data_IF_380837660470
#
_entry.id   IF_380837660470
#
_cell.length_a   1.000
_cell.length_b   1.000
_cell.length_c   1.000
_cell.angle_alpha   90.00
_cell.angle_beta   90.00
_cell.angle_gamma   90.00
#
_symmetry.space_group_name_H-M   'P 1'
#
loop_
_entity.id
_entity.type
_entity.pdbx_description
1 polymer ?
#
# COMPACT_ATOMS: atom_id res chain seq x y z
N UNK A 1 4.30 -7.59 0.68
CA UNK A 1 3.83 -8.27 1.50
C UNK A 1 2.91 -9.18 1.43
N UNK A 2 1.33 -8.80 0.46
CA UNK A 2 0.67 -9.65 0.32
C UNK A 2 0.99 -11.34 -0.30
N UNK A 3 2.01 -10.85 -1.36
CA UNK A 3 2.72 -12.34 -1.49
C UNK A 3 3.06 -13.26 -0.25
N UNK A 4 3.32 -12.33 0.72
CA UNK A 4 3.88 -13.26 1.91
C UNK A 4 2.78 -14.09 3.12
N UNK A 5 1.69 -12.81 2.77
CA UNK A 5 0.63 -12.92 3.97
C UNK A 5 -0.20 -14.22 3.00
N UNK A 6 -0.65 -14.22 1.44
CA UNK A 6 -1.14 -15.37 0.97
C UNK A 6 0.14 -16.52 0.68
N UNK A 7 1.48 -16.85 1.13
CA UNK A 7 2.71 -17.96 1.01
C UNK A 7 2.78 -18.42 -0.36
N UNK A 8 2.40 -16.90 -1.06
CA UNK A 8 3.28 -17.19 -2.62
C UNK A 8 4.16 -17.19 -2.75
N UNK A 9 5.03 -17.99 -3.30
CA UNK A 9 6.66 -18.43 -3.89
C UNK A 9 6.80 -16.82 -4.59
N UNK A 10 7.80 -15.97 -4.64
CA UNK A 10 8.07 -14.94 -5.74
C UNK A 10 9.51 -14.39 -5.92
N UNK A 11 10.09 -14.55 -6.89
CA UNK A 11 11.23 -13.82 -7.10
C UNK A 11 11.62 -12.27 -7.42
N UNK A 12 12.32 -11.59 -6.38
CA UNK A 12 12.06 -10.06 -6.17
C UNK A 12 13.13 -9.66 -7.67
N UNK A 13 12.88 -8.26 -8.49
CA UNK A 13 13.88 -7.78 -8.99
C UNK A 13 13.88 -6.31 -8.44
N UNK A 14 15.27 -5.62 -8.56
CA UNK A 14 15.31 -4.80 -7.73
C UNK A 14 15.87 -3.45 -8.96
N UNK A 15 15.25 -2.45 -8.83
CA UNK A 15 15.18 -1.53 -9.94
C UNK A 15 16.77 -0.82 -10.35
N UNK A 16 18.11 -0.71 -9.38
CA UNK A 16 19.01 -0.37 -9.64
C UNK A 16 19.50 -0.80 -11.19
N UNK A 17 19.38 -1.84 -11.30
CA UNK A 17 19.91 -1.96 -12.79
C UNK A 17 18.49 -2.58 -13.80
N UNK A 18 17.66 -1.04 -13.98
CA UNK A 18 16.57 -2.10 -15.18
C UNK A 18 16.92 -2.20 -16.61
N UNK A 19 17.57 -2.99 -16.94
CA UNK A 19 17.94 -3.40 -18.41
C UNK A 19 16.60 -3.33 -19.44
N UNK A 20 17.18 -3.11 -20.58
CA UNK A 20 16.27 -3.22 -21.90
C UNK A 20 15.49 -4.36 -21.87
N UNK A 21 15.70 -5.67 -20.97
CA UNK A 21 14.49 -6.60 -20.85
C UNK A 21 13.31 -6.03 -19.92
N UNK A 22 13.03 -5.58 -19.20
CA UNK A 22 12.33 -4.57 -17.84
C UNK A 22 11.00 -4.04 -19.07
N UNK A 23 11.74 -2.93 -20.05
CA UNK A 23 11.20 -2.42 -20.88
C UNK A 23 10.21 -2.85 -21.78
N UNK A 24 11.02 -3.78 -22.23
CA UNK A 24 9.70 -5.00 -23.70
C UNK A 24 8.95 -5.39 -22.57
N UNK A 25 8.70 -5.57 -21.67
CA UNK A 25 7.75 -6.26 -20.75
C UNK A 25 6.51 -5.19 -19.83
N UNK A 26 7.52 -4.39 -19.56
CA UNK A 26 6.45 -2.88 -19.10
C UNK A 26 6.98 -1.35 -19.43
N UNK A 27 6.40 -1.39 -20.71
CA UNK A 27 7.23 0.09 -21.69
C UNK A 27 6.88 1.37 -20.64
N UNK A 28 6.10 1.38 -19.48
CA UNK A 28 5.95 2.21 -18.74
C UNK A 28 7.19 2.25 -17.61
N UNK A 29 7.39 1.55 -17.68
CA UNK A 29 8.98 1.65 -16.49
C UNK A 29 8.38 1.44 -15.42
N UNK A 30 7.18 1.31 -14.78
CA UNK A 30 6.82 1.51 -13.45
C UNK A 30 6.65 0.03 -12.93
N UNK A 31 7.07 0.35 -11.28
CA UNK A 31 6.42 -0.98 -10.59
C UNK A 31 5.74 -0.75 -9.34
N UNK A 32 4.93 -1.84 -8.98
CA UNK A 32 5.25 -3.45 -8.99
C UNK A 32 4.99 -3.88 -10.58
N UNK A 33 5.58 -4.92 -11.00
CA UNK A 33 4.78 -5.52 -12.30
C UNK A 33 5.11 -7.13 -11.47
N UNK A 34 4.23 -7.61 -11.61
CA UNK A 34 4.53 -9.58 -11.70
C UNK A 34 3.71 -10.17 -12.86
N UNK A 35 4.42 -11.14 -12.68
CA UNK A 35 3.72 -12.59 -14.15
C UNK A 35 2.88 -13.48 -13.00
N UNK A 36 1.86 -13.77 -13.45
CA UNK A 36 1.03 -14.70 -12.98
C UNK A 36 0.28 -14.85 -14.10
N UNK A 37 0.17 -16.57 -14.40
CA UNK A 37 -0.04 -17.84 -15.53
C UNK A 37 0.05 -17.44 -16.68
N UNK A 38 1.26 -16.73 -16.99
CA UNK A 38 1.89 -15.63 -18.45
C UNK A 38 1.46 -14.63 -18.89
N UNK A 39 0.90 -14.17 -17.58
CA UNK A 39 0.19 -12.45 -18.17
C UNK A 39 0.93 -11.58 -16.77
N UNK A 40 1.08 -10.95 -18.03
CA UNK A 40 2.02 -9.99 -16.97
C UNK A 40 1.30 -9.02 -16.34
N UNK A 41 1.15 -8.19 -15.42
CA UNK A 41 -0.17 -7.16 -14.39
C UNK A 41 0.66 -5.90 -13.89
N UNK A 42 0.72 -4.85 -13.87
CA UNK A 42 1.30 -3.55 -13.38
C UNK A 42 -0.13 -2.79 -12.74
N UNK A 43 0.33 -2.17 -12.11
CA UNK A 43 -0.72 -1.29 -10.79
C UNK A 43 -0.51 -2.42 -9.13
N UNK A 44 -0.45 -1.78 -8.24
CA UNK A 44 -0.15 -2.95 -7.34
C UNK A 44 -2.07 -2.86 -6.90
N UNK A 45 -2.75 -1.99 -6.85
CA UNK A 45 -4.34 -2.23 -6.34
C UNK A 45 -5.06 -3.41 -7.57
N UNK A 46 -4.74 -3.58 -9.03
CA UNK A 46 -5.12 -4.92 -9.52
C UNK A 46 -3.99 -6.08 -9.38
N UNK A 47 -2.64 -5.59 -9.07
CA UNK A 47 -1.76 -6.79 -8.45
C UNK A 47 -2.78 -7.25 -7.54
N UNK A 48 -3.11 -6.84 -6.38
CA UNK A 48 -3.89 -7.24 -4.93
C UNK A 48 -5.27 -7.66 -5.47
N UNK A 49 -5.74 -7.04 -6.19
CA UNK A 49 -7.22 -8.08 -6.43
C UNK A 49 -7.22 -9.13 -7.20
N UNK A 50 -5.92 -9.44 -8.33
CA UNK A 50 -6.10 -10.37 -8.90
C UNK A 50 -5.18 -11.53 -7.88
N UNK A 51 -4.45 -11.63 -7.06
CA UNK A 51 -4.28 -12.09 -6.04
C UNK A 51 -4.87 -13.23 -5.02
N UNK A 52 -5.99 -11.86 -4.57
CA UNK A 52 -7.24 -11.96 -3.88
C UNK A 52 -7.96 -13.00 -4.52
N UNK A 53 -8.25 -12.86 -5.72
CA UNK A 53 -9.18 -13.62 -6.64
C UNK A 53 -8.51 -15.23 -6.53
N UNK A 54 -7.44 -15.46 -6.72
CA UNK A 54 -6.52 -16.69 -7.30
C UNK A 54 -6.08 -17.38 -6.31
N UNK A 55 -5.62 -16.45 -4.83
CA UNK A 55 -4.94 -17.30 -3.54
C UNK A 55 -6.19 -16.69 -2.57
N UNK A 56 -7.92 -17.13 -2.60
CA UNK A 56 -8.66 -16.53 -1.45
C UNK A 56 -8.20 -17.17 0.22
N UNK A 57 -7.33 -17.92 0.14
CA UNK A 57 -7.43 -17.88 1.80
C UNK A 57 -5.68 -17.60 1.95
N UNK A 58 -5.25 -17.06 2.94
CA UNK A 58 -6.52 -16.49 3.70
C UNK A 58 -7.10 -15.27 2.96
N UNK A 59 -8.59 -15.08 3.63
CA UNK A 59 -9.24 -13.86 2.92
C UNK A 59 -8.10 -12.25 3.77
N UNK A 60 -7.76 -11.42 2.63
CA UNK A 60 -7.59 -10.26 2.87
C UNK A 60 -8.18 -9.49 2.55
N UNK A 61 -9.39 -9.25 1.95
CA UNK A 61 -10.29 -8.30 1.30
C UNK A 61 -11.43 -7.40 2.91
N UNK A 62 -10.55 -6.38 2.68
CA UNK A 62 -11.24 -5.00 3.60
C UNK A 62 -12.52 -4.83 3.22
N UNK A 63 -13.36 -4.75 4.44
CA UNK A 63 -15.13 -4.51 4.16
C UNK A 63 -15.13 -2.98 3.76
N UNK A 64 -16.13 -2.86 2.97
CA UNK A 64 -16.12 -1.82 1.97
C UNK A 64 -16.08 -0.43 3.09
N UNK A 65 -16.91 -0.57 4.20
CA UNK A 65 -17.09 0.40 5.36
C UNK A 65 -15.95 0.78 6.07
N UNK A 66 -14.73 0.36 6.15
CA UNK A 66 -13.62 0.29 6.85
C UNK A 66 -12.25 0.78 5.26
N UNK A 67 -12.91 0.62 4.21
CA UNK A 67 -12.11 0.89 3.09
C UNK A 67 -10.91 2.17 2.77
N UNK A 68 -11.74 3.09 3.64
CA UNK A 68 -11.43 4.40 3.35
C UNK A 68 -10.92 4.44 4.77
N UNK A 69 -10.50 3.90 6.22
CA UNK A 69 -9.85 3.85 7.10
C UNK A 69 -8.40 4.31 6.67
N UNK A 70 -7.81 5.49 6.77
CA UNK A 70 -6.26 5.80 6.84
C UNK A 70 -5.72 6.42 5.40
N UNK A 71 -6.88 6.17 4.44
CA UNK A 71 -6.43 7.04 2.93
C UNK A 71 -5.79 7.96 2.36
N UNK A 72 -6.18 8.28 3.52
CA UNK A 72 -5.61 10.42 3.33
C UNK A 72 -3.76 10.17 3.55
N UNK A 73 -3.68 9.90 4.94
CA UNK A 73 -2.24 9.99 5.25
C UNK A 73 -1.23 10.28 4.80
N UNK A 74 -0.94 8.84 3.29
CA UNK A 74 0.21 9.55 2.82
C UNK A 74 0.25 10.44 1.85
N UNK A 75 -1.04 11.03 1.22
CA UNK A 75 -1.32 11.81 0.63
C UNK A 75 -0.86 13.12 1.15
N UNK A 76 -1.39 13.76 2.56
CA UNK A 76 -0.91 14.81 3.41
C UNK A 76 0.25 14.62 4.04
N UNK A 77 0.64 13.42 3.92
CA UNK A 77 2.62 13.23 4.17
C UNK A 77 3.50 13.45 3.23
N UNK A 78 2.77 13.49 1.92
CA UNK A 78 4.01 13.80 0.84
C UNK A 78 2.78 15.39 0.34
N UNK A 79 2.05 16.01 0.80
CA UNK A 79 1.61 17.58 0.85
C UNK A 79 2.61 18.02 1.87
N UNK A 80 2.51 17.62 2.90
CA UNK A 80 4.05 18.12 3.96
C UNK A 80 5.26 18.10 3.61
N UNK A 81 5.55 17.22 3.34
CA UNK A 81 7.24 16.80 2.50
C UNK A 81 7.64 17.41 1.40
N UNK A 82 6.68 18.11 0.60
CA UNK A 82 6.66 18.75 -0.66
C UNK A 82 6.35 20.47 -0.16
N UNK A 83 6.22 21.24 1.21
CA UNK A 83 5.67 22.23 1.22
C UNK A 83 7.10 22.63 1.50
N UNK A 84 6.77 24.50 1.38
CA UNK A 84 8.09 25.48 1.70
C UNK A 84 8.03 26.16 2.89
N UNK A 85 6.48 26.15 3.05
CA UNK A 85 6.10 27.04 3.79
C UNK A 85 5.54 26.53 5.06
N UNK A 86 6.23 26.74 6.21
CA UNK A 86 6.07 26.76 7.69
C UNK A 86 4.36 27.15 8.16
N UNK A 87 3.45 27.59 7.78
CA UNK A 87 2.53 27.90 7.26
C UNK A 87 1.03 27.46 6.74
N UNK A 88 1.39 26.74 5.71
CA UNK A 88 0.45 26.04 4.21
C UNK A 88 -0.91 25.45 4.92
N UNK A 89 -0.53 24.79 6.30
CA UNK A 89 -1.43 23.83 7.51
C UNK A 89 -1.41 22.45 6.95
N UNK A 90 -0.33 22.22 6.21
CA UNK A 90 -0.23 21.02 5.54
C UNK A 90 0.54 19.55 7.18
N UNK A 91 0.92 20.60 7.69
CA UNK A 91 1.30 19.59 9.02
C UNK A 91 0.70 19.41 9.72
N UNK A 92 -0.60 20.08 10.53
CA UNK A 92 -1.75 20.14 10.87
C UNK A 92 -2.66 19.15 10.05
N UNK A 93 -3.07 19.08 8.97
CA UNK A 93 -3.58 18.11 8.05
C UNK A 93 -2.81 16.91 8.05
N UNK A 94 -2.05 16.77 8.19
CA UNK A 94 -1.48 15.19 8.87
C UNK A 94 -1.17 14.96 9.96
N UNK A 95 -1.19 15.66 10.92
CA UNK A 95 -1.24 15.23 12.13
C UNK A 95 -2.98 15.19 12.43
N UNK A 96 -4.11 15.80 11.96
CA UNK A 96 -5.35 15.51 11.86
C UNK A 96 -5.53 14.19 10.96
N UNK A 97 -4.84 13.29 10.17
CA UNK A 97 -5.65 12.30 9.80
C UNK A 97 -4.86 11.04 10.43
N UNK A 98 -3.47 11.28 11.45
CA UNK A 98 -2.64 9.94 12.03
C UNK A 98 -3.45 10.09 13.23
N UNK A 99 -4.33 11.43 13.99
CA UNK A 99 -4.97 11.42 15.08
C UNK A 99 -6.37 10.52 14.70
N UNK A 100 -6.90 10.99 13.78
CA UNK A 100 -8.08 10.36 13.45
C UNK A 100 -7.69 8.73 13.00
N UNK A 101 -6.94 8.21 12.52
CA UNK A 101 -6.41 6.79 12.45
C UNK A 101 -5.83 5.95 13.70
N UNK A 102 -5.33 6.69 14.32
CA UNK A 102 -5.01 6.40 15.96
C UNK A 102 -5.94 5.95 17.11
N UNK A 103 -6.90 6.96 16.77
CA UNK A 103 -8.11 6.91 17.45
C UNK A 103 -9.38 5.25 16.79
N UNK A 104 -9.12 5.86 15.76
CA UNK A 104 -10.30 4.40 15.32
C UNK A 104 -9.25 3.33 15.76
N UNK A 105 -7.88 2.95 15.60
CA UNK A 105 -7.10 1.79 16.08
C UNK A 105 -7.52 1.28 17.27
N UNK A 106 -7.73 2.22 18.33
CA UNK A 106 -7.80 2.13 19.84
C UNK A 106 -9.74 1.77 19.87
N UNK A 107 -10.03 2.18 19.49
CA UNK A 107 -11.46 1.94 19.36
C UNK A 107 -12.03 -0.09 18.45
N UNK A 108 -10.97 -0.08 16.91
CA UNK A 108 -11.63 -1.19 16.68
C UNK A 108 -9.83 -2.29 16.47
N UNK A 109 -8.86 -1.91 16.43
CA UNK A 109 -7.77 -2.48 16.34
C UNK A 109 -7.30 -3.48 17.17
N UNK A 110 -6.32 -4.41 16.61
CA UNK A 110 -5.09 -4.27 16.03
C UNK A 110 -4.45 -3.71 14.96
N UNK A 111 -5.25 -4.26 14.22
CA UNK A 111 -5.63 -4.06 12.02
C UNK A 111 -7.08 -3.06 11.97
N UNK A 112 -7.24 -2.49 10.76
CA UNK A 112 -8.41 -1.57 9.99
C UNK A 112 -9.20 -2.95 9.94
N UNK A 113 -8.95 -4.16 9.52
CA UNK A 113 -10.29 -5.05 10.04
C UNK A 113 -10.27 -5.98 11.31
N UNK A 114 -10.24 -5.14 12.12
CA UNK A 114 -9.83 -5.72 13.40
C UNK A 114 -8.83 -6.83 14.00
N UNK A 115 -8.96 -8.11 14.44
CA UNK A 115 -8.26 -9.18 14.90
C UNK A 115 -7.12 -9.21 13.03
N UNK A 116 -8.07 -9.47 12.37
CA UNK A 116 -6.91 -9.73 11.18
C UNK A 116 -6.77 -8.69 10.16
N UNK A 117 -5.23 -9.18 9.34
CA UNK A 117 -5.02 -8.25 8.31
C UNK A 117 -5.25 -7.98 7.54
N UNK A 118 -5.71 -7.00 7.04
CA UNK A 118 -6.33 -7.08 5.86
C UNK A 118 -5.49 -6.32 4.69
N UNK A 119 -5.80 -5.88 3.41
CA UNK A 119 -5.59 -5.34 2.14
C UNK A 119 -5.43 -3.65 2.36
N UNK A 120 -5.94 -3.29 3.62
CA UNK A 120 -5.56 -1.78 3.99
C UNK A 120 -4.49 -1.82 4.40
N UNK A 121 -4.36 -3.09 5.63
CA UNK A 121 -3.29 -2.62 6.74
C UNK A 121 -1.65 -2.94 5.63
N UNK A 122 -1.83 -4.12 5.08
CA UNK A 122 -0.59 -4.11 3.58
C UNK A 122 -0.62 -3.12 2.35
N UNK A 123 -1.73 -2.13 2.59
CA UNK A 123 -1.65 -0.96 1.85
C UNK A 123 -1.01 0.16 2.38
N UNK A 124 -1.50 0.45 3.73
CA UNK A 124 -0.84 1.25 4.84
C UNK A 124 0.17 1.13 5.64
N UNK A 125 0.78 -0.12 5.90
CA UNK A 125 2.19 -0.48 6.50
C UNK A 125 3.37 -0.08 5.81
N UNK A 126 3.17 -0.12 4.26
CA UNK A 126 4.66 0.24 3.68
C UNK A 126 4.82 2.11 3.67
N UNK A 127 3.25 2.69 3.92
CA UNK A 127 3.49 4.40 3.52
C UNK A 127 3.71 4.77 4.79
N UNK A 128 3.06 3.99 6.34
CA UNK A 128 3.29 4.84 7.08
C UNK A 128 5.39 4.23 7.83
N UNK A 129 5.42 2.86 6.93
CA UNK A 129 7.07 2.91 7.32
C UNK A 129 8.11 4.45 6.52
N UNK A 130 7.49 4.35 5.35
CA UNK A 130 7.61 5.76 4.51
C UNK A 130 7.99 7.19 5.78
N UNK A 131 6.46 7.37 6.15
CA UNK A 131 6.39 8.26 7.34
C UNK A 131 7.58 8.25 8.39
N UNK A 132 8.08 7.27 8.91
CA UNK A 132 8.58 6.94 9.98
C UNK A 132 10.28 7.09 9.99
N UNK A 133 10.63 7.10 8.48
CA UNK A 133 12.21 7.08 7.95
C UNK A 133 12.53 8.34 7.23
N UNK A 134 11.56 9.15 6.76
CA UNK A 134 11.54 9.76 5.98
C UNK A 134 12.55 11.39 6.74
#
# INVERSE_FOLDING_TARGET
MTFTQERVFYCEVKLCSVGYRFLKINAEGKVPVIKLDEKWVSDSDIITQFLEEKYPIPQLVTPPEKATVGLKIFSTFIGFLKSKDPNDETEQALLSELSTFNDYLNENGPFVNRKDISAADLSLGPKLYHLEIA
#
